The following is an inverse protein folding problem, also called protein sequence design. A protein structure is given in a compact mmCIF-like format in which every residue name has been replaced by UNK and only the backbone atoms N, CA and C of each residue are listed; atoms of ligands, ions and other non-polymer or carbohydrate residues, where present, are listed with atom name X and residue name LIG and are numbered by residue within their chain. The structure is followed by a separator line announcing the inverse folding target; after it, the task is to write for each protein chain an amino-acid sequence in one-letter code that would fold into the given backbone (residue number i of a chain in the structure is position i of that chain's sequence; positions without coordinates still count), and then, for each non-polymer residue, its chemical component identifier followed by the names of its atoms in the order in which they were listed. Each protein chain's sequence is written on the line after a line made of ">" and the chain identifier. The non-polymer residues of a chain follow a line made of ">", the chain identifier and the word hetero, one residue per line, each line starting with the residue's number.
data_IF_215869674363
#
_entry.id   IF_215869674363
#
_cell.length_a   1.000
_cell.length_b   1.000
_cell.length_c   1.000
_cell.angle_alpha   90.00
_cell.angle_beta   90.00
_cell.angle_gamma   90.00
#
_symmetry.space_group_name_H-M   'P 1'
#
loop_
_entity.id
_entity.type
_entity.pdbx_description
1 polymer ?
#
# COMPACT_ATOMS: atom_id res chain seq x y z
N UNK A 1 4.64 0.06 13.81
CA UNK A 1 3.59 1.14 12.97
C UNK A 1 3.20 2.39 13.85
N UNK A 2 3.23 3.79 13.31
CA UNK A 2 2.32 5.20 13.50
C UNK A 2 1.80 5.51 12.46
N UNK A 3 0.13 6.12 12.95
CA UNK A 3 -0.69 6.63 11.75
C UNK A 3 -0.50 8.04 12.79
N UNK A 4 -0.12 8.28 13.77
CA UNK A 4 0.08 9.82 14.42
C UNK A 4 1.45 9.78 14.79
N UNK A 5 1.74 11.15 14.75
CA UNK A 5 3.34 11.47 15.89
C UNK A 5 2.71 11.37 16.97
N UNK A 6 1.11 11.35 17.90
CA UNK A 6 1.56 11.16 18.89
C UNK A 6 1.54 9.23 19.07
N UNK A 7 1.12 8.72 18.40
CA UNK A 7 1.60 7.52 18.17
C UNK A 7 3.06 7.03 18.12
N UNK A 8 3.95 7.81 17.13
CA UNK A 8 5.43 7.59 17.26
C UNK A 8 5.78 7.55 18.29
N UNK A 9 5.24 9.15 18.97
CA UNK A 9 6.25 9.35 20.25
C UNK A 9 5.95 8.05 21.58
N UNK A 10 4.88 7.85 21.46
CA UNK A 10 4.50 6.64 22.14
C UNK A 10 5.29 5.36 22.24
N UNK A 11 5.25 4.94 21.04
CA UNK A 11 6.35 4.05 20.37
C UNK A 11 7.47 4.15 20.92
N UNK A 12 8.19 5.13 20.47
CA UNK A 12 9.24 5.67 21.02
C UNK A 12 9.82 5.08 22.28
N UNK A 13 8.97 6.16 23.23
CA UNK A 13 9.36 5.89 24.42
C UNK A 13 9.01 4.31 25.25
N UNK A 14 8.05 3.64 24.47
CA UNK A 14 8.53 2.07 24.96
C UNK A 14 9.26 1.27 24.33
N UNK A 15 10.76 1.96 24.23
CA UNK A 15 11.61 1.21 22.97
C UNK A 15 11.83 0.35 21.87
N UNK A 16 11.09 0.73 20.75
CA UNK A 16 10.85 0.21 19.47
C UNK A 16 12.24 0.58 19.13
N UNK A 17 13.16 -0.14 18.40
CA UNK A 17 13.92 0.09 17.85
C UNK A 17 13.68 0.80 16.26
N UNK A 18 12.45 1.14 15.64
CA UNK A 18 12.21 2.22 14.60
C UNK A 18 10.76 2.22 14.41
N UNK A 19 10.42 3.37 13.67
CA UNK A 19 9.00 3.58 13.20
C UNK A 19 9.05 3.38 12.17
N UNK A 20 7.67 2.59 11.59
CA UNK A 20 7.11 2.87 10.27
C UNK A 20 6.00 3.89 10.35
N UNK A 21 6.11 4.92 10.07
CA UNK A 21 5.01 6.19 9.61
C UNK A 21 4.12 5.67 8.06
N UNK A 22 3.23 5.37 8.92
CA UNK A 22 2.30 4.65 7.74
C UNK A 22 0.97 5.57 7.60
N UNK A 23 0.91 6.71 6.56
CA UNK A 23 0.47 7.57 5.79
C UNK A 23 -1.21 6.90 5.46
N UNK A 24 -2.17 7.80 5.40
CA UNK A 24 -3.54 7.55 5.13
C UNK A 24 -3.70 6.86 3.58
N UNK A 25 -2.92 7.00 2.94
CA UNK A 25 -2.88 6.40 1.76
C UNK A 25 -1.93 4.75 1.62
N UNK A 26 -1.76 4.40 3.12
CA UNK A 26 -1.47 2.83 2.95
C UNK A 26 -2.44 1.62 2.39
N UNK A 27 -2.03 0.54 1.72
CA UNK A 27 -3.07 -0.59 1.32
C UNK A 27 -3.28 -1.36 2.73
N UNK A 28 -4.01 -2.25 2.74
CA UNK A 28 -4.43 -3.35 4.40
C UNK A 28 -4.79 -2.40 5.50
N UNK A 29 -4.41 -3.25 6.68
CA UNK A 29 -5.12 -2.80 7.81
C UNK A 29 -4.42 -1.53 8.44
N UNK A 30 -5.02 -0.51 8.99
CA UNK A 30 -4.59 0.52 9.50
C UNK A 30 -3.60 0.23 11.12
N UNK A 31 -2.61 0.42 11.27
CA UNK A 31 -1.41 0.66 11.95
C UNK A 31 -1.77 1.44 13.61
N UNK A 32 -3.37 1.98 13.51
CA UNK A 32 -3.82 2.76 14.53
C UNK A 32 -3.93 2.17 15.85
N UNK A 33 -3.73 2.70 17.26
CA UNK A 33 -3.86 1.87 18.14
C UNK A 33 -3.96 2.92 19.33
N UNK A 34 -4.40 4.32 19.15
CA UNK A 34 -3.99 5.42 20.74
C UNK A 34 -5.45 5.98 20.45
N UNK A 35 -5.65 5.56 19.18
CA UNK A 35 -7.16 5.94 18.60
C UNK A 35 -8.04 5.20 17.53
N UNK A 36 -9.47 5.71 17.55
CA UNK A 36 -10.20 4.63 16.44
C UNK A 36 -10.73 5.76 15.45
N UNK A 37 -10.10 6.85 15.75
CA UNK A 37 -10.35 8.16 14.83
C UNK A 37 -9.68 8.29 13.65
N UNK A 38 -10.10 7.40 12.38
CA UNK A 38 -9.78 7.97 11.13
C UNK A 38 -9.50 9.22 10.25
N UNK A 39 -10.30 9.99 10.48
CA UNK A 39 -10.14 11.44 10.40
C UNK A 39 -9.07 12.05 10.71
N UNK A 40 -8.83 11.43 11.87
CA UNK A 40 -7.20 12.16 12.56
C UNK A 40 -5.91 11.82 11.84
N UNK A 41 -5.84 10.50 11.13
CA UNK A 41 -4.86 10.28 10.56
C UNK A 41 -4.34 10.97 9.17
N UNK A 42 -3.46 11.78 9.32
CA UNK A 42 -2.24 11.98 8.12
C UNK A 42 -2.03 11.06 7.34
N UNK A 43 -1.82 11.89 6.07
CA UNK A 43 -1.14 10.96 4.69
C UNK A 43 0.64 11.16 4.80
N UNK A 44 1.11 9.91 3.77
CA UNK A 44 2.73 9.53 4.12
C UNK A 44 3.21 11.24 4.29
N UNK A 45 2.92 12.17 3.39
CA UNK A 45 3.46 13.68 3.41
C UNK A 45 3.98 14.60 4.74
N UNK A 46 2.09 14.71 5.30
CA UNK A 46 2.14 15.09 6.43
C UNK A 46 3.06 14.37 7.42
N UNK A 47 2.84 13.29 7.53
CA UNK A 47 3.16 12.04 8.77
C UNK A 47 4.42 11.79 8.91
N UNK A 48 5.49 11.74 7.93
CA UNK A 48 6.57 11.23 7.65
C UNK A 48 7.57 12.53 8.46
N UNK A 49 7.50 13.31 8.34
CA UNK A 49 8.16 15.07 8.90
C UNK A 49 7.94 14.56 10.39
N UNK A 50 6.82 14.67 11.08
CA UNK A 50 6.10 14.52 11.88
C UNK A 50 6.54 13.59 13.19
N UNK A 51 6.64 12.67 12.21
CA UNK A 51 7.16 11.55 13.02
C UNK A 51 9.08 11.55 13.05
N UNK A 52 9.39 12.09 12.14
CA UNK A 52 10.79 12.58 12.55
C UNK A 52 11.29 13.25 13.23
N UNK A 53 10.56 14.74 13.58
CA UNK A 53 10.78 15.44 14.46
C UNK A 53 9.97 14.80 16.07
N UNK A 54 9.51 13.97 16.13
CA UNK A 54 8.47 13.54 17.18
C UNK A 54 9.94 12.44 18.02
N UNK A 55 10.83 11.65 17.38
CA UNK A 55 11.46 10.81 17.35
C UNK A 55 13.03 11.47 17.49
N UNK A 56 13.37 12.57 16.84
CA UNK A 56 14.54 12.95 16.72
C UNK A 56 15.58 12.08 15.60
N UNK A 57 16.73 11.89 16.23
CA UNK A 57 17.84 11.22 15.31
C UNK A 57 18.31 9.68 16.00
N UNK A 58 17.15 9.56 17.17
CA UNK A 58 17.20 8.26 18.19
C UNK A 58 17.32 7.03 17.35
N UNK A 59 16.08 6.68 16.64
CA UNK A 59 15.49 5.15 16.38
C UNK A 59 15.45 5.91 14.55
N UNK A 60 15.64 4.96 13.18
CA UNK A 60 15.29 5.26 11.96
C UNK A 60 13.58 5.38 12.01
N UNK A 61 12.89 6.33 11.02
CA UNK A 61 11.37 6.72 10.63
C UNK A 61 11.27 5.75 9.45
N UNK A 62 10.73 5.10 9.12
CA UNK A 62 9.99 4.27 7.65
C UNK A 62 9.13 4.94 6.94
N UNK A 63 8.98 5.42 6.05
CA UNK A 63 7.75 5.95 5.38
C UNK A 63 7.25 4.84 4.44
N UNK A 64 5.46 4.83 4.80
CA UNK A 64 4.88 3.90 4.22
C UNK A 64 3.61 4.18 3.94
N UNK A 65 2.77 4.11 2.03
CA UNK A 65 1.69 4.45 2.24
C UNK A 65 2.02 5.15 0.91
N UNK A 66 1.44 4.99 -0.62
CA UNK A 66 1.44 5.59 -1.58
C UNK A 66 2.54 5.47 -2.27
N UNK A 67 3.52 5.37 -2.09
CA UNK A 67 5.00 5.05 -2.30
C UNK A 67 5.16 4.23 -3.40
N UNK A 68 5.10 4.74 -4.72
CA UNK A 68 4.57 3.51 -5.96
C UNK A 68 5.81 3.79 -7.07
N UNK A 69 6.85 4.58 -6.91
CA UNK A 69 8.02 4.89 -8.15
C UNK A 69 8.95 5.35 -6.95
N UNK A 70 10.73 5.95 -8.01
CA UNK A 70 11.29 6.61 -7.66
C UNK A 70 11.01 8.03 -6.83
N UNK A 71 10.37 8.65 -7.47
CA UNK A 71 9.92 10.17 -7.16
C UNK A 71 8.88 10.41 -5.78
N UNK A 72 8.35 9.34 -5.09
CA UNK A 72 8.10 8.91 -3.66
C UNK A 72 8.85 8.41 -2.79
N UNK A 73 10.26 7.65 -3.05
CA UNK A 73 11.05 7.09 -2.48
C UNK A 73 11.64 8.30 -2.23
N UNK A 74 12.25 9.35 -3.04
CA UNK A 74 13.21 10.71 -2.77
C UNK A 74 12.31 12.02 -2.13
N UNK A 75 10.98 11.78 -1.99
CA UNK A 75 10.56 12.44 -1.62
C UNK A 75 10.33 12.19 -0.12
N UNK A 76 9.98 10.93 0.24
CA UNK A 76 10.31 10.64 1.38
C UNK A 76 11.42 10.85 2.29
N UNK A 77 12.85 10.55 1.25
CA UNK A 77 13.93 10.44 2.61
C UNK A 77 14.20 12.32 2.32
N UNK A 78 14.15 13.19 1.67
CA UNK A 78 13.91 14.48 1.70
C UNK A 78 13.19 15.02 2.83
N UNK A 79 11.90 13.94 3.54
CA UNK A 79 10.94 14.28 4.62
C UNK A 79 11.74 14.16 5.89
N UNK A 80 13.10 13.49 5.68
CA UNK A 80 13.40 12.63 7.04
C UNK A 80 13.53 11.56 7.33
N UNK A 81 12.95 10.43 6.16
CA UNK A 81 13.09 9.39 6.66
C UNK A 81 13.94 8.53 6.04
N UNK A 82 14.17 7.71 7.31
CA UNK A 82 15.73 6.92 6.90
C UNK A 82 15.51 5.71 5.79
N UNK A 83 14.08 5.01 5.82
CA UNK A 83 14.00 4.21 4.78
C UNK A 83 12.46 4.52 4.33
N UNK A 84 11.94 3.45 2.99
CA UNK A 84 10.71 3.56 2.30
C UNK A 84 9.94 1.78 2.90
N UNK A 85 8.79 1.71 3.19
CA UNK A 85 7.89 0.37 3.01
C UNK A 85 7.07 0.64 1.65
N UNK A 86 7.30 -0.55 1.11
CA UNK A 86 6.70 -0.21 -0.36
C UNK A 86 6.13 -2.08 -0.26
N UNK A 87 4.28 -1.69 -0.45
CA UNK A 87 3.59 -2.94 -0.69
C UNK A 87 3.14 -2.98 -2.06
N UNK A 88 2.15 -1.73 -2.53
CA UNK A 88 1.10 -2.30 -3.59
C UNK A 88 2.24 -2.53 -4.95
N UNK A 89 2.97 -1.72 -4.90
CA UNK A 89 4.18 -1.89 -6.31
C UNK A 89 4.53 -3.17 -6.47
N UNK A 90 5.00 -4.10 -5.20
CA UNK A 90 5.02 -5.70 -4.94
C UNK A 90 4.61 -6.65 -5.40
N UNK A 91 3.06 -5.79 -5.53
CA UNK A 91 1.80 -7.09 -5.68
C UNK A 91 2.49 -7.46 -7.14
N UNK A 92 2.78 -6.77 -7.86
CA UNK A 92 3.05 -6.82 -9.53
C UNK A 92 4.04 -7.44 -9.89
N UNK A 93 5.15 -8.29 -9.03
CA UNK A 93 6.00 -8.71 -9.54
C UNK A 93 5.71 -10.26 -9.20
N UNK A 94 6.89 -11.11 -10.09
CA UNK A 94 6.04 -12.45 -10.59
C UNK A 94 6.07 -13.09 -8.89
N UNK A 95 6.77 -13.07 -8.25
CA UNK A 95 6.77 -13.63 -7.30
C UNK A 95 5.36 -13.44 -6.20
N UNK A 96 4.95 -12.35 -6.62
CA UNK A 96 3.11 -12.49 -5.79
C UNK A 96 2.58 -12.95 -5.99
N UNK A 97 2.15 -13.89 -4.99
CA UNK A 97 1.31 -15.06 -4.41
C UNK A 97 -0.57 -14.36 -4.38
N UNK A 98 -0.91 -13.13 -4.87
CA UNK A 98 -1.79 -12.40 -5.07
C UNK A 98 -2.95 -13.28 -6.00
N UNK A 99 -3.78 -14.08 -5.93
CA UNK A 99 -4.57 -14.64 -6.45
C UNK A 99 -5.23 -14.09 -7.96
N UNK A 100 -5.52 -14.62 -9.24
CA UNK A 100 -5.75 -14.71 -10.34
C UNK A 100 -6.90 -13.09 -10.73
N UNK A 101 -8.06 -13.11 -9.76
CA UNK A 101 -9.27 -12.41 -9.28
C UNK A 101 -8.36 -10.80 -9.00
N UNK A 102 -7.93 -10.96 -7.85
CA UNK A 102 -6.97 -9.89 -7.36
C UNK A 102 -6.15 -9.06 -8.61
N UNK A 103 -5.30 -10.09 -9.16
CA UNK A 103 -4.19 -9.67 -10.50
C UNK A 103 -5.23 -8.90 -11.56
N UNK A 104 -6.47 -9.42 -11.75
CA UNK A 104 -7.25 -8.77 -13.01
C UNK A 104 -7.52 -7.20 -11.79
N UNK A 105 -8.03 -6.95 -11.19
CA UNK A 105 -8.41 -5.77 -10.57
C UNK A 105 -7.38 -4.86 -10.59
N UNK A 106 -6.28 -5.55 -10.13
CA UNK A 106 -4.96 -4.66 -10.02
C UNK A 106 -4.06 -3.72 -11.01
N UNK A 107 -5.12 -4.59 -12.37
CA UNK A 107 -4.32 -4.30 -14.02
C UNK A 107 -5.36 -2.90 -14.40
N UNK A 108 -6.36 -2.92 -13.73
CA UNK A 108 -7.63 -1.85 -14.09
C UNK A 108 -7.76 -0.47 -12.71
N UNK A 109 -6.11 -0.93 -11.98
CA UNK A 109 -6.81 0.14 -10.42
C UNK A 109 -6.52 1.32 -11.27
N UNK A 110 -7.23 2.42 -10.51
CA UNK A 110 -6.91 3.86 -10.82
C UNK A 110 -6.56 4.50 -9.33
N UNK A 111 -6.70 6.01 -9.53
CA UNK A 111 -6.21 6.65 -8.75
C UNK A 111 -7.93 6.70 -7.21
N UNK A 112 -8.64 6.87 -7.99
CA UNK A 112 -9.93 6.97 -6.71
C UNK A 112 -10.69 5.43 -6.43
N UNK A 113 -9.58 4.45 -6.47
CA UNK A 113 -10.68 3.38 -6.95
C UNK A 113 -10.34 2.50 -5.65
N UNK A 114 -9.80 3.05 -4.74
CA UNK A 114 -9.48 2.10 -3.08
C UNK A 114 -10.19 3.11 -2.32
N UNK A 115 -10.65 2.32 -1.19
CA UNK A 115 -11.86 2.35 0.19
C UNK A 115 -10.87 1.85 1.13
N UNK A 116 -11.51 3.28 2.44
CA UNK A 116 -10.88 2.34 3.77
C UNK A 116 -12.63 1.43 3.85
N UNK A 117 -12.04 -0.18 4.61
CA UNK A 117 -13.60 -0.37 4.78
C UNK A 117 -13.09 -1.29 6.21
N UNK A 118 -14.01 -1.80 7.42
CA UNK A 118 -13.96 -2.84 7.66
C UNK A 118 -14.73 -3.88 7.21
N UNK A 119 -14.89 -3.96 6.16
CA UNK A 119 -16.19 -5.02 5.99
C UNK A 119 -15.43 -6.69 6.40
N UNK A 120 -14.48 -6.45 5.58
CA UNK A 120 -13.51 -7.55 5.49
C UNK A 120 -13.04 -8.76 6.92
N UNK A 121 -12.75 -7.66 8.17
CA UNK A 121 -12.09 -8.40 9.16
C UNK A 121 -12.32 -7.61 10.28
N UNK A 122 -13.16 -6.71 10.60
CA UNK A 122 -13.48 -6.07 11.41
C UNK A 122 -13.11 -5.21 12.04
N UNK A 123 -11.80 -4.54 11.27
CA UNK A 123 -10.43 -3.43 11.79
C UNK A 123 -10.60 -2.91 10.10
N UNK A 124 -10.28 -1.55 9.88
CA UNK A 124 -10.46 -0.65 8.88
C UNK A 124 -8.94 -1.07 8.11
N UNK A 125 -9.28 -1.60 7.07
CA UNK A 125 -8.29 -1.37 6.18
C UNK A 125 -8.91 -1.22 4.31
N UNK A 126 -7.21 -0.01 4.01
CA UNK A 126 -7.56 -0.10 2.44
C UNK A 126 -7.22 -1.09 1.57
N UNK A 127 -8.12 -1.14 0.88
CA UNK A 127 -8.61 -1.91 -0.26
C UNK A 127 -9.08 -1.78 -2.22
N UNK A 128 -9.41 -2.42 -2.77
CA UNK A 128 -9.99 -1.97 -3.95
C UNK A 128 -11.44 -2.06 -3.02
N UNK A 129 -12.38 -1.29 -3.63
CA UNK A 129 -13.59 -1.26 -3.64
C UNK A 129 -14.24 -2.17 -4.92
N UNK A 130 -14.78 -3.33 -3.87
CA UNK A 130 -15.58 -4.11 -4.61
C UNK A 130 -17.06 -4.12 -4.21
N UNK A 131 -17.84 -4.91 -4.96
CA UNK A 131 -19.27 -4.86 -4.86
C UNK A 131 -19.76 -4.91 -2.96
N UNK A 132 -19.46 -5.94 -2.33
CA UNK A 132 -19.88 -5.80 -1.58
C UNK A 132 -19.62 -4.74 -0.33
N UNK A 133 -18.19 -4.03 -0.49
CA UNK A 133 -18.28 -2.79 -0.11
C UNK A 133 -19.10 -1.65 -0.19
N UNK A 134 -19.17 -1.48 -1.76
CA UNK A 134 -20.55 -0.54 -2.31
C UNK A 134 -21.89 -0.42 -1.74
N UNK A 135 -22.06 -1.79 -1.26
CA UNK A 135 -23.65 -2.19 -1.10
C UNK A 135 -23.61 -2.06 0.37
N UNK A 136 -22.82 -2.85 1.52
CA UNK A 136 -22.68 -2.65 2.90
C UNK A 136 -22.35 -1.31 3.96
N UNK A 137 -21.80 -0.21 2.56
CA UNK A 137 -20.98 0.99 3.21
C UNK A 137 -19.62 0.32 3.54
N UNK A 138 -18.89 1.48 3.48
CA UNK A 138 -17.23 1.40 3.54
C UNK A 138 -17.13 1.06 5.29
N UNK A 139 -17.18 1.26 5.86
CA UNK A 139 -17.52 1.29 7.47
C UNK A 139 -18.99 1.04 7.82
N UNK A 140 -19.40 -0.24 8.33
CA UNK A 140 -20.35 -0.58 8.97
C UNK A 140 -20.00 -1.42 10.62
N UNK A 141 -21.27 -0.65 11.47
CA UNK A 141 -21.01 -1.09 12.38
C UNK A 141 -21.90 -2.92 12.58
N UNK A 142 -22.72 -3.15 11.73
CA UNK A 142 -23.17 -4.64 11.42
C UNK A 142 -21.96 -5.70 11.30
N UNK A 143 -20.69 -5.30 11.11
CA UNK A 143 -19.71 -5.86 10.80
C UNK A 143 -19.38 -6.51 12.41
N UNK A 144 -19.06 -7.94 12.33
CA UNK A 144 -18.30 -8.59 13.93
C UNK A 144 -16.93 -7.73 13.92
N UNK A 145 -16.63 -7.70 15.49
CA UNK A 145 -15.25 -7.39 15.74
C UNK A 145 -13.90 -8.18 14.85
N UNK A 146 -13.11 -7.29 14.49
CA UNK A 146 -11.80 -8.12 14.77
C UNK A 146 -11.49 -9.06 15.63
N UNK A 147 -10.61 -10.65 15.50
CA UNK A 147 -10.59 -11.11 13.63
C UNK A 147 -11.98 -11.71 13.05
N UNK A 148 -12.77 -11.85 13.54
CA UNK A 148 -14.17 -13.14 13.01
C UNK A 148 -14.98 -12.37 11.86
N UNK A 149 -15.36 -10.98 11.48
CA UNK A 149 -15.93 -10.57 10.42
C UNK A 149 -15.42 -11.51 9.06
N UNK A 150 -14.04 -11.87 9.00
CA UNK A 150 -13.99 -12.60 7.47
C UNK A 150 -14.56 -14.17 7.76
N UNK A 151 -14.81 -14.77 8.80
CA UNK A 151 -15.16 -16.06 8.69
C UNK A 151 -16.37 -16.21 7.93
N UNK A 152 -17.45 -15.82 8.05
CA UNK A 152 -18.51 -15.76 7.39
C UNK A 152 -18.58 -15.14 6.37
N UNK A 153 -17.17 -14.40 5.60
CA UNK A 153 -17.48 -13.90 4.11
C UNK A 153 -16.62 -15.05 3.50
N UNK A 154 -15.59 -15.78 3.97
CA UNK A 154 -14.83 -16.99 3.09
C UNK A 154 -15.74 -18.17 2.03
N UNK A 155 -16.90 -18.55 2.19
CA UNK A 155 -17.89 -19.10 1.24
C UNK A 155 -17.92 -18.84 -0.21
N UNK A 156 -18.50 -17.27 0.46
CA UNK A 156 -18.93 -16.71 -0.64
C UNK A 156 -18.41 -16.33 -1.77
N UNK A 157 -16.71 -15.15 -0.87
CA UNK A 157 -15.60 -15.46 -1.12
C UNK A 157 -14.69 -16.16 -2.59
N UNK A 158 -14.61 -17.67 -2.19
CA UNK A 158 -14.10 -18.83 -2.72
C UNK A 158 -15.24 -18.80 -3.79
N UNK A 159 -16.77 -19.11 -3.92
CA UNK A 159 -17.48 -19.09 -4.94
C UNK A 159 -17.55 -18.47 -6.00
N UNK A 160 -17.12 -16.97 -5.74
CA UNK A 160 -16.97 -15.77 -6.45
C UNK A 160 -16.07 -15.83 -7.23
N UNK A 161 -14.89 -16.09 -6.01
CA UNK A 161 -13.22 -15.87 -7.31
C UNK A 161 -13.54 -17.31 -8.07
N UNK A 162 -14.02 -18.45 -7.80
CA UNK A 162 -13.92 -19.63 -8.60
C UNK A 162 -14.71 -19.28 -10.05
N UNK A 163 -15.72 -18.17 -9.64
CA UNK A 163 -16.18 -17.82 -11.11
C UNK A 163 -15.71 -16.33 -11.99
N UNK A 164 -14.32 -16.18 -11.78
CA UNK A 164 -13.82 -14.95 -11.59
C UNK A 164 -14.25 -13.67 -11.01
N UNK A 165 -15.18 -13.86 -10.17
CA UNK A 165 -15.80 -12.38 -9.47
C UNK A 165 -15.27 -12.03 -8.50
N UNK A 166 -14.50 -10.68 -8.40
CA UNK A 166 -14.27 -10.19 -6.85
C UNK A 166 -15.32 -9.16 -6.00
N UNK A 167 -16.31 -9.32 -6.39
CA UNK A 167 -17.34 -8.98 -5.90
C UNK A 167 -17.53 -9.17 -4.14
N UNK A 168 -16.93 -9.91 -3.69
CA UNK A 168 -16.21 -10.33 -2.36
C UNK A 168 -15.02 -10.30 -1.70
N UNK A 169 -14.28 -9.99 -2.51
CA UNK A 169 -12.33 -10.46 -2.53
C UNK A 169 -12.36 -9.31 -1.77
N UNK A 170 -11.25 -9.54 -0.85
CA UNK A 170 -10.28 -8.86 0.40
C UNK A 170 -9.10 -8.62 -1.21
N UNK A 171 -8.72 -7.25 -1.39
CA UNK A 171 -8.04 -6.65 -2.69
C UNK A 171 -7.25 -5.61 -1.76
N UNK A 172 -6.16 -6.14 -0.98
CA UNK A 172 -5.69 -5.01 -0.41
C UNK A 172 -4.50 -4.42 -0.77
N UNK A 173 -4.83 -2.94 -1.50
CA UNK A 173 -3.91 -1.82 -1.82
C UNK A 173 -4.09 -0.55 -1.62
N UNK A 174 -2.60 -0.06 -2.02
CA UNK A 174 -3.21 1.41 -1.16
C UNK A 174 -3.12 2.85 -2.83
N UNK A 175 -3.46 3.93 -2.31
CA UNK A 175 -3.97 4.49 -3.13
C UNK A 175 -3.26 5.06 -4.31
N UNK A 176 -1.52 4.76 -4.12
CA UNK A 176 -0.99 4.64 -5.06
C UNK A 176 -1.09 3.03 -6.35
N UNK A 177 -2.27 2.93 -6.38
CA UNK A 177 -2.30 1.63 -7.02
C UNK A 177 -2.51 2.00 -8.69
N UNK A 178 -2.86 2.92 -8.92
CA UNK A 178 -2.80 3.16 -10.31
C UNK A 178 -1.65 3.75 -10.76
N UNK A 179 -0.59 4.41 -10.19
CA UNK A 179 0.95 4.73 -10.38
C UNK A 179 1.56 3.15 -10.60
N UNK A 180 1.23 2.37 -9.70
CA UNK A 180 2.06 0.79 -9.52
C UNK A 180 1.74 -0.31 -10.78
N UNK A 181 0.36 0.46 -11.17
CA UNK A 181 -0.25 -0.48 -12.35
C UNK A 181 0.05 0.11 -14.22
N UNK A 182 0.35 1.57 -13.55
CA UNK A 182 1.05 2.46 -15.33
C UNK A 182 2.78 1.71 -15.45
N UNK A 183 3.11 1.33 -13.94
CA UNK A 183 4.42 1.05 -13.82
C UNK A 183 5.29 -0.05 -14.47
N UNK A 184 4.18 -0.66 -13.85
CA UNK A 184 4.00 -2.31 -14.14
C UNK A 184 3.68 -2.89 -15.68
N UNK A 185 2.99 -1.89 -16.45
CA UNK A 185 2.74 -2.13 -17.52
C UNK A 185 4.18 -1.45 -18.61
N UNK A 186 4.45 -0.24 -18.36
CA UNK A 186 5.58 0.31 -18.55
C UNK A 186 6.74 -0.92 -18.82
N UNK A 187 6.82 -1.18 -17.63
CA UNK A 187 8.35 -2.45 -17.39
C UNK A 187 8.28 -3.70 -18.10
N UNK A 188 6.60 -4.04 -18.55
CA UNK A 188 6.28 -5.52 -19.16
C UNK A 188 6.36 -5.14 -20.59
N UNK A 189 6.00 -3.98 -21.28
CA UNK A 189 6.19 -3.08 -22.98
C UNK A 189 7.76 -3.26 -23.20
N UNK A 190 8.55 -2.50 -22.48
CA UNK A 190 9.80 -2.30 -22.57
C UNK A 190 10.43 -3.93 -22.46
N UNK A 191 10.36 -5.09 -21.43
CA UNK A 191 10.89 -6.13 -21.61
C UNK A 191 10.11 -7.17 -23.22
N UNK A 192 9.06 -6.63 -23.27
CA UNK A 192 8.35 -7.75 -24.99
C UNK A 192 9.29 -7.22 -25.71
N UNK A 193 9.34 -5.50 -25.70
CA UNK A 193 10.02 -5.57 -27.19
C UNK A 193 11.31 -5.86 -27.43
N UNK A 194 12.00 -6.55 -25.87
CA UNK A 194 13.51 -7.28 -25.68
C UNK A 194 13.71 -8.18 -26.75
N UNK A 195 12.80 -8.80 -25.65
CA UNK A 195 12.22 -10.65 -25.38
C UNK A 195 11.11 -11.01 -26.74
N UNK A 196 10.58 -10.45 -27.16
CA UNK A 196 9.39 -10.93 -28.47
C UNK A 196 8.26 -11.74 -27.86
N UNK A 197 8.08 -11.73 -26.33
CA UNK A 197 7.40 -12.32 -25.70
C UNK A 197 5.94 -11.99 -25.54
N UNK A 198 4.67 -12.56 -25.79
CA UNK A 198 3.57 -12.90 -25.80
C UNK A 198 3.05 -12.80 -24.31
N UNK A 199 2.33 -12.31 -23.65
CA UNK A 199 1.80 -12.22 -22.26
C UNK A 199 1.09 -11.13 -21.51
N UNK A 200 1.01 -11.37 -19.98
CA UNK A 200 0.58 -10.47 -19.34
C UNK A 200 1.79 -9.15 -19.14
N UNK A 201 1.29 -8.45 -19.22
CA UNK A 201 2.54 -7.15 -19.19
C UNK A 201 2.91 -6.38 -17.75
N UNK A 202 2.06 -6.99 -16.70
CA UNK A 202 1.63 -6.27 -15.99
C UNK A 202 2.70 -6.83 -14.63
N UNK A 203 2.81 -8.81 -15.03
CA UNK A 203 3.59 -9.56 -14.07
C UNK A 203 4.60 -10.22 -14.31
N UNK A 204 5.67 -9.40 -14.73
CA UNK A 204 6.65 -9.86 -15.06
C UNK A 204 7.68 -9.53 -14.85
N UNK A 205 8.09 -8.67 -14.37
CA UNK A 205 9.25 -8.32 -13.39
C UNK A 205 9.04 -9.06 -12.20
N UNK A 206 10.41 -9.41 -12.00
CA UNK A 206 10.90 -10.07 -10.94
C UNK A 206 10.94 -8.91 -9.64
N UNK A 207 10.74 -9.07 -8.06
CA UNK A 207 10.88 -8.44 -7.13
C UNK A 207 12.27 -7.67 -7.28
N UNK A 208 13.60 -8.33 -7.51
CA UNK A 208 14.57 -8.52 -7.29
C UNK A 208 14.91 -7.22 -8.39
N UNK A 209 14.39 -7.14 -9.95
CA UNK A 209 14.52 -6.18 -10.78
C UNK A 209 13.73 -5.27 -10.48
N UNK A 210 12.47 -5.01 -10.04
CA UNK A 210 11.91 -3.63 -9.66
C UNK A 210 12.24 -3.12 -8.05
N UNK A 211 13.35 -3.82 -7.49
CA UNK A 211 13.81 -3.11 -6.13
C UNK A 211 15.14 -2.01 -6.71
N UNK A 212 15.78 -2.84 -7.52
CA UNK A 212 17.00 -1.84 -8.20
C UNK A 212 16.27 -1.08 -9.35
N UNK A 213 15.21 -0.85 -9.75
CA UNK A 213 14.71 -0.17 -10.50
C UNK A 213 14.26 1.04 -9.91
N UNK A 214 13.44 0.46 -8.51
CA UNK A 214 12.70 1.28 -7.52
C UNK A 214 14.29 2.22 -7.14
N UNK A 215 15.10 2.06 -6.62
CA UNK A 215 16.73 2.68 -6.09
C UNK A 215 16.88 3.56 -7.19
N UNK A 216 17.56 2.95 -8.51
CA UNK A 216 17.95 3.98 -9.33
C UNK A 216 16.82 4.85 -9.81
N UNK A 217 16.03 4.85 -10.07
CA UNK A 217 14.75 5.82 -9.87
C UNK A 217 14.85 7.01 -9.04
N UNK A 218 15.01 6.52 -7.72
CA UNK A 218 15.13 7.24 -6.78
C UNK A 218 16.49 7.82 -6.16
N UNK A 219 17.70 7.55 -6.82
CA UNK A 219 19.00 8.15 -6.79
C UNK A 219 19.02 9.33 -8.11
N UNK A 220 18.21 9.21 -9.04
CA UNK A 220 17.88 9.79 -10.29
C UNK A 220 17.10 10.78 -9.93
N UNK A 221 16.11 10.53 -8.92
CA UNK A 221 15.21 12.25 -8.48
C UNK A 221 16.02 12.75 -7.36
N UNK A 222 16.99 12.34 -6.57
CA UNK A 222 17.60 13.06 -5.05
C UNK A 222 18.54 14.03 -6.11
N UNK A 223 19.42 13.54 -6.95
CA UNK A 223 20.56 13.66 -8.16
C UNK A 223 19.96 15.15 -8.63
N UNK A 224 18.90 14.99 -9.13
CA UNK A 224 17.96 16.23 -10.00
C UNK A 224 17.88 17.77 -8.93
N UNK A 225 17.20 16.83 -7.79
CA UNK A 225 16.92 18.00 -6.82
C UNK A 225 18.21 18.91 -5.50
N UNK A 226 19.43 18.17 -6.51
CA UNK A 226 20.49 18.87 -5.91
C UNK A 226 21.21 20.13 -6.52
N UNK A 227 20.84 19.79 -8.14
CA UNK A 227 21.35 20.40 -9.46
C UNK A 227 20.49 21.86 -9.54
N UNK A 228 19.30 21.90 -8.29
CA UNK A 228 18.45 23.20 -8.30
C UNK A 228 18.71 23.98 -7.25
#
# INVERSE_FOLDING_TARGET
>A
CATTAQEARWLHANGVDGIIAQGYEAGGHRGNFLTQDLAAQPGTLALVPQCVDAVGDEIPVIAAGGIADGRGIAAAIMLGASAVQIGTSYLFSKESTVGSVHRAELRQAHDSGTVLTNIFSGKPARGIACRLVKEMGPISDLVPPYPDAGVALKRLQHRAEQQGRADFSMMWCGQGAGLCAAKAKQAGQERNARDRASGDLCFVESATDMTIRLADEAQSCLAMGITQ
#
